data_IF_835822617331
#
_entry.id   IF_835822617331
#
_cell.length_a   1.000
_cell.length_b   1.000
_cell.length_c   1.000
_cell.angle_alpha   90.00
_cell.angle_beta   90.00
_cell.angle_gamma   90.00
#
_symmetry.space_group_name_H-M   'P 1'
#
loop_
_entity.id
_entity.type
_entity.pdbx_description
1 polymer ?
#
# COMPACT_ATOMS: atom_id res chain seq x y z
N UNK A 1 12.85 10.41 21.66
CA UNK A 1 11.94 9.45 22.37
C UNK A 1 10.18 9.54 21.20
N UNK A 2 10.13 7.69 21.33
CA UNK A 2 8.98 7.51 20.07
C UNK A 2 7.78 7.90 21.54
N UNK A 3 6.58 8.66 20.18
CA UNK A 3 5.31 8.66 20.84
C UNK A 3 4.75 7.53 20.97
N UNK A 4 4.97 6.52 21.87
CA UNK A 4 4.23 5.25 21.79
C UNK A 4 2.54 5.68 21.27
N UNK A 5 1.68 7.03 21.29
CA UNK A 5 0.43 6.78 21.47
C UNK A 5 0.45 7.82 20.01
N UNK A 6 0.86 7.70 19.55
CA UNK A 6 1.09 8.44 17.73
C UNK A 6 -0.25 8.30 17.28
N UNK A 7 -0.61 9.13 16.61
CA UNK A 7 -1.81 9.63 16.22
C UNK A 7 -1.89 9.47 14.70
N UNK A 8 -2.29 8.62 13.78
CA UNK A 8 -2.36 7.48 12.69
C UNK A 8 -3.63 8.17 12.19
N UNK A 9 -3.97 9.08 10.96
CA UNK A 9 -4.93 9.29 10.39
C UNK A 9 -5.17 8.87 8.99
N UNK A 10 -5.80 8.43 8.73
CA UNK A 10 -5.73 7.87 7.25
C UNK A 10 -6.74 8.79 6.09
N UNK A 11 -6.31 9.03 4.99
CA UNK A 11 -7.45 10.03 4.53
C UNK A 11 -7.40 9.68 2.82
N UNK A 12 -8.43 9.83 1.87
CA UNK A 12 -8.62 9.67 0.65
C UNK A 12 -8.11 10.75 -0.04
N UNK A 13 -7.37 11.07 -1.17
CA UNK A 13 -6.82 12.00 -1.61
C UNK A 13 -7.12 12.24 -2.85
N UNK A 14 -7.50 13.57 -3.46
CA UNK A 14 -7.59 13.72 -4.37
C UNK A 14 -7.03 14.85 -5.37
N UNK A 15 -6.26 16.16 -4.65
CA UNK A 15 -5.54 17.39 -5.23
C UNK A 15 -4.49 17.01 -5.58
N UNK A 16 -4.13 17.46 -6.79
CA UNK A 16 -3.02 17.36 -6.91
C UNK A 16 -1.77 17.42 -5.74
N UNK A 17 -1.36 18.39 -5.43
CA UNK A 17 -0.75 18.52 -3.83
C UNK A 17 -0.54 17.65 -3.06
N UNK A 18 -1.89 16.68 -2.95
CA UNK A 18 -1.96 15.56 -1.95
C UNK A 18 -1.45 14.41 -2.71
N UNK A 19 -1.52 13.95 -4.01
CA UNK A 19 -0.72 13.30 -5.11
C UNK A 19 0.64 13.34 -4.77
N UNK A 20 1.27 14.68 -4.52
CA UNK A 20 2.61 14.92 -5.20
C UNK A 20 3.02 14.00 -3.75
N UNK A 21 2.58 14.09 -2.81
CA UNK A 21 2.74 13.87 -1.20
C UNK A 21 2.72 12.37 -0.79
N UNK A 22 1.61 11.78 -1.56
CA UNK A 22 2.16 9.86 -1.81
C UNK A 22 2.99 10.06 -2.52
N UNK A 23 3.66 10.52 -3.76
CA UNK A 23 4.49 9.89 -5.14
C UNK A 23 6.25 10.47 -4.12
N UNK A 24 6.04 11.78 -3.38
CA UNK A 24 7.06 11.63 -2.40
C UNK A 24 7.84 10.59 -1.17
N UNK A 25 6.25 10.06 -0.98
CA UNK A 25 6.75 8.70 -0.01
C UNK A 25 7.14 7.54 -0.84
N UNK A 26 6.39 7.46 -1.96
CA UNK A 26 6.97 6.13 -2.74
C UNK A 26 8.05 6.21 -3.22
N UNK A 27 8.57 7.89 -3.54
CA UNK A 27 10.00 7.76 -4.16
C UNK A 27 11.00 7.83 -3.20
N UNK A 28 11.05 7.62 -1.83
CA UNK A 28 11.76 7.47 -0.83
C UNK A 28 11.91 5.99 -0.41
N UNK A 29 10.61 5.64 -0.55
CA UNK A 29 10.43 3.76 0.31
C UNK A 29 11.07 2.83 -1.06
N UNK A 30 10.28 3.12 -2.40
CA UNK A 30 10.96 2.17 -3.58
C UNK A 30 11.63 2.51 -4.47
N UNK A 31 12.27 3.74 -4.70
CA UNK A 31 13.24 4.19 -5.33
C UNK A 31 14.56 4.56 -4.67
N UNK A 32 14.64 5.19 -3.46
CA UNK A 32 15.62 5.71 -3.13
C UNK A 32 16.29 4.26 -1.99
N UNK A 33 14.96 3.47 -1.54
CA UNK A 33 15.30 2.04 -0.38
C UNK A 33 15.11 0.85 -1.17
N UNK A 34 14.49 0.76 -2.30
CA UNK A 34 14.54 -0.66 -3.23
C UNK A 34 15.10 -0.60 -3.98
N UNK A 35 15.48 0.61 -5.18
CA UNK A 35 16.70 0.33 -6.23
C UNK A 35 15.68 0.65 -7.53
N UNK A 36 14.22 0.83 -7.09
CA UNK A 36 13.29 0.39 -7.91
C UNK A 36 13.11 1.79 -8.83
N UNK A 37 13.55 1.32 -10.73
CA UNK A 37 13.50 2.90 -11.13
C UNK A 37 12.10 3.33 -11.40
N UNK A 38 12.07 4.86 -11.39
CA UNK A 38 11.03 5.37 -11.20
C UNK A 38 10.11 5.17 -12.21
N UNK A 39 10.86 4.84 -13.17
CA UNK A 39 9.85 4.78 -14.71
C UNK A 39 8.79 3.08 -14.17
N UNK A 40 9.09 2.64 -13.34
CA UNK A 40 8.63 1.46 -13.02
C UNK A 40 7.55 2.19 -12.09
N UNK A 41 7.94 2.74 -10.96
CA UNK A 41 7.59 2.81 -9.69
C UNK A 41 5.94 3.55 -9.94
N UNK A 42 6.27 4.87 -10.98
CA UNK A 42 5.19 5.54 -11.39
C UNK A 42 4.72 5.19 -12.83
N UNK A 43 3.93 4.82 -12.50
CA UNK A 43 3.29 4.48 -13.78
C UNK A 43 2.18 4.75 -14.41
N UNK A 44 1.26 4.34 -15.57
CA UNK A 44 0.21 5.04 -15.89
C UNK A 44 -1.04 4.97 -15.57
N UNK A 45 -1.38 3.92 -14.30
CA UNK A 45 -2.57 3.72 -13.69
C UNK A 45 -2.72 4.81 -12.46
N UNK A 46 -1.48 5.59 -11.95
CA UNK A 46 -1.87 6.59 -10.78
C UNK A 46 -2.88 7.77 -11.50
N UNK A 47 -2.70 7.73 -12.41
CA UNK A 47 -4.32 8.41 -12.91
C UNK A 47 -5.26 8.24 -12.68
N UNK A 48 -5.89 6.69 -12.59
CA UNK A 48 -6.92 6.18 -12.61
C UNK A 48 -6.97 5.74 -11.41
N UNK A 49 -5.97 5.45 -10.45
CA UNK A 49 -5.83 4.49 -8.82
C UNK A 49 -6.76 5.64 -7.90
N UNK A 50 -7.47 4.96 -7.11
CA UNK A 50 -7.36 5.88 -5.47
C UNK A 50 -6.30 5.64 -4.66
N UNK A 51 -5.81 6.38 -4.23
CA UNK A 51 -4.83 7.12 -3.48
C UNK A 51 -5.56 7.64 -2.11
N UNK A 52 -4.71 7.14 -1.33
CA UNK A 52 -4.48 7.17 0.43
C UNK A 52 -3.40 7.71 1.04
N UNK A 53 -3.40 8.75 2.17
CA UNK A 53 -2.26 8.95 3.12
C UNK A 53 -2.42 8.85 4.32
N UNK A 54 -1.68 8.37 4.51
CA UNK A 54 -1.79 8.37 6.39
C UNK A 54 -0.44 9.06 7.03
N UNK A 55 -1.36 9.48 8.36
CA UNK A 55 -0.42 10.94 8.76
C UNK A 55 -0.25 10.11 9.95
N UNK A 56 0.68 10.65 10.56
CA UNK A 56 1.18 10.17 11.81
C UNK A 56 1.22 11.54 12.48
N UNK A 57 0.55 12.00 13.31
CA UNK A 57 1.04 13.54 14.15
C UNK A 57 0.83 14.64 12.93
N UNK A 58 -0.14 14.44 11.77
CA UNK A 58 0.03 15.68 11.11
C UNK A 58 0.64 15.68 9.91
N UNK A 59 1.96 14.63 9.93
CA UNK A 59 2.96 14.05 8.92
C UNK A 59 2.59 12.89 7.84
N UNK A 60 3.00 13.30 6.38
CA UNK A 60 2.61 11.84 6.11
C UNK A 60 3.77 11.06 5.94
N UNK A 61 3.20 9.91 6.46
CA UNK A 61 4.28 9.21 6.45
C UNK A 61 3.88 7.29 6.16
N UNK A 62 3.22 7.49 5.12
CA UNK A 62 2.73 6.29 4.96
C UNK A 62 1.28 6.79 3.18
N UNK A 63 1.03 5.59 2.66
CA UNK A 63 0.57 5.84 1.57
C UNK A 63 -0.22 4.48 0.71
N UNK A 64 -0.83 4.09 0.07
CA UNK A 64 -1.24 3.12 -1.14
C UNK A 64 -1.97 3.63 -1.79
N UNK A 65 -2.32 3.09 -2.84
CA UNK A 65 -3.72 2.76 -3.71
C UNK A 65 -4.26 1.98 -4.09
N UNK A 66 -5.75 2.01 -4.63
CA UNK A 66 -6.57 0.57 -5.50
C UNK A 66 -7.13 1.19 -6.50
N UNK A 67 -6.92 -0.18 -7.45
CA UNK A 67 -8.18 -0.05 -8.49
C UNK A 67 -8.30 -1.29 -9.31
N UNK A 68 -9.56 -1.08 -10.05
CA UNK A 68 -10.23 -1.76 -10.65
C UNK A 68 -9.07 -2.42 -11.41
N UNK A 69 -9.34 -4.08 -11.97
CA UNK A 69 -8.68 -4.72 -12.44
C UNK A 69 -9.82 -6.03 -12.72
N UNK A 70 -9.28 -6.80 -13.89
CA UNK A 70 -10.05 -7.97 -14.50
C UNK A 70 -9.94 -9.12 -13.57
N UNK A 71 -9.48 -8.95 -12.53
CA UNK A 71 -9.58 -9.60 -11.23
C UNK A 71 -10.30 -9.28 -9.99
N UNK A 72 -10.62 -8.01 -9.80
CA UNK A 72 -10.98 -7.79 -8.88
C UNK A 72 -10.18 -6.40 -8.55
N UNK A 73 -10.93 -6.03 -7.46
CA UNK A 73 -10.21 -4.38 -6.94
C UNK A 73 -8.88 -5.26 -6.39
N UNK A 74 -7.68 -4.05 -7.07
CA UNK A 74 -5.72 -4.58 -6.87
C UNK A 74 -5.92 -3.43 -5.65
N UNK A 75 -4.98 -4.10 -4.60
CA UNK A 75 -4.31 -3.02 -3.48
C UNK A 75 -2.87 -3.31 -3.83
N UNK A 76 -2.47 -2.17 -4.11
CA UNK A 76 -0.78 -1.43 -4.41
C UNK A 76 -0.43 -0.68 -3.90
N UNK A 77 1.09 -0.36 -4.42
CA UNK A 77 1.85 0.74 -3.48
C UNK A 77 1.90 0.99 -2.21
N UNK A 78 1.70 -0.27 -1.49
CA UNK A 78 1.98 0.32 0.30
C UNK A 78 3.47 0.36 0.52
N UNK A 79 3.32 2.17 0.81
CA UNK A 79 4.79 1.96 1.62
C UNK A 79 4.45 2.93 2.45
N UNK A 80 5.57 2.78 3.50
CA UNK A 80 5.79 3.20 4.90
C UNK A 80 6.75 3.70 5.10
N UNK A 81 7.17 4.92 5.42
CA UNK A 81 8.49 5.71 5.83
C UNK A 81 9.22 4.55 6.60
N UNK A 82 10.59 4.07 6.38
CA UNK A 82 11.39 3.55 7.07
C UNK A 82 11.34 3.38 8.85
N UNK A 83 11.25 4.72 9.17
CA UNK A 83 11.26 4.79 10.98
C UNK A 83 9.57 4.58 11.36
N UNK A 84 8.57 4.73 10.69
CA UNK A 84 7.34 4.28 11.09
C UNK A 84 7.27 3.33 10.83
N UNK A 85 7.84 2.17 10.06
CA UNK A 85 7.15 0.75 9.93
C UNK A 85 7.17 0.43 11.25
N UNK A 86 6.37 -0.65 11.57
CA UNK A 86 6.13 -2.29 12.77
C UNK A 86 5.57 -0.67 13.64
N UNK A 87 4.75 0.66 13.23
CA UNK A 87 4.01 1.06 14.37
C UNK A 87 2.59 1.31 14.04
N UNK A 88 2.32 0.26 13.33
CA UNK A 88 0.48 0.14 12.75
C UNK A 88 0.17 0.81 11.47
N UNK A 89 1.06 1.53 10.90
CA UNK A 89 0.60 2.33 9.49
C UNK A 89 0.23 1.80 8.66
N UNK A 90 0.77 0.55 8.45
CA UNK A 90 0.69 -0.01 7.32
C UNK A 90 -1.05 -1.22 7.14
N UNK A 91 -1.04 -1.15 8.54
CA UNK A 91 -2.33 -1.98 8.92
C UNK A 91 -3.55 -1.34 8.76
N UNK A 92 -3.22 0.45 9.46
CA UNK A 92 -3.91 1.14 8.88
C UNK A 92 -4.71 1.70 7.47
N UNK A 93 -3.87 1.89 6.95
CA UNK A 93 -3.59 1.98 5.85
C UNK A 93 -4.35 0.72 4.85
N UNK A 94 -4.81 -0.38 5.30
CA UNK A 94 -5.05 -1.94 4.44
C UNK A 94 -6.24 -1.87 5.59
N UNK A 95 -6.49 -1.44 6.92
CA UNK A 95 -8.01 -1.49 6.86
C UNK A 95 -8.80 -0.33 6.62
N UNK A 96 -8.30 0.60 6.51
CA UNK A 96 -8.63 2.15 5.71
C UNK A 96 -9.50 1.08 4.42
N UNK A 97 -8.99 0.79 3.41
CA UNK A 97 -9.34 0.25 2.05
C UNK A 97 -10.11 -0.59 2.54
N UNK A 98 -9.99 -1.16 2.99
CA UNK A 98 -11.36 -2.99 3.35
C UNK A 98 -12.55 -2.35 3.73
N UNK A 99 -12.47 -1.17 4.22
CA UNK A 99 -13.22 -0.38 4.67
C UNK A 99 -14.57 0.00 3.68
N UNK A 100 -13.60 0.88 2.99
CA UNK A 100 -14.02 1.41 2.01
C UNK A 100 -14.55 0.12 0.80
N UNK A 101 -14.29 -0.47 0.57
CA UNK A 101 -14.06 -2.24 -0.53
C UNK A 101 -15.10 -3.06 0.19
N UNK A 102 -15.54 -2.79 1.46
CA UNK A 102 -16.62 -3.74 2.15
C UNK A 102 -17.47 -4.93 1.47
N UNK A 103 -18.40 -4.35 0.50
CA UNK A 103 -19.02 -4.55 -0.46
C UNK A 103 -18.30 -5.39 -1.99
N UNK A 104 -17.04 -5.19 -1.98
CA UNK A 104 -16.30 -5.73 -3.25
C UNK A 104 -16.25 -7.37 -2.89
N UNK A 105 -16.34 -8.25 -3.64
CA UNK A 105 -16.38 -9.47 -3.69
C UNK A 105 -14.97 -9.91 -3.98
N UNK A 106 -14.07 -9.30 -4.57
CA UNK A 106 -12.60 -10.19 -5.23
C UNK A 106 -11.66 -8.85 -4.84
N UNK A 107 -11.17 -8.34 -3.70
CA UNK A 107 -9.98 -7.99 -3.44
C UNK A 107 -8.81 -8.68 -3.39
N UNK A 108 -7.74 -8.22 -3.81
CA UNK A 108 -6.32 -8.88 -3.86
C UNK A 108 -5.17 -8.20 -3.39
N UNK A 109 -3.88 -8.38 -3.54
CA UNK A 109 -2.68 -7.83 -4.08
C UNK A 109 -1.78 -8.76 -4.21
N UNK A 110 -0.75 -8.46 -4.65
CA UNK A 110 0.65 -8.75 -4.80
C UNK A 110 1.56 -8.61 -3.53
N UNK A 111 2.29 -9.32 -3.12
CA UNK A 111 2.35 -9.23 -1.55
C UNK A 111 4.47 -9.05 -1.93
N UNK A 112 5.26 -8.40 -1.27
CA UNK A 112 6.76 -9.17 -1.45
C UNK A 112 6.32 -10.51 -0.73
N UNK A 113 7.49 -11.47 -0.47
CA UNK A 113 7.47 -12.59 0.34
C UNK A 113 7.51 -12.32 1.38
N UNK A 114 8.39 -11.04 2.26
CA UNK A 114 9.01 -10.55 2.86
C UNK A 114 7.31 -9.95 3.97
N UNK A 115 6.55 -9.74 3.47
CA UNK A 115 5.07 -9.09 3.78
C UNK A 115 4.26 -10.09 4.11
N UNK A 116 4.24 -11.73 3.43
CA UNK A 116 3.08 -12.31 3.31
C UNK A 116 1.89 -12.58 4.74
N UNK A 117 3.22 -12.61 5.89
CA UNK A 117 2.75 -12.85 6.98
C UNK A 117 1.68 -11.68 7.48
N UNK A 118 2.38 -10.68 7.00
CA UNK A 118 1.63 -9.62 7.63
C UNK A 118 0.18 -8.98 6.78
N UNK A 119 0.11 -9.71 5.79
CA UNK A 119 -1.10 -9.48 5.15
C UNK A 119 -2.08 -10.80 5.60
N UNK A 120 -1.36 -12.08 6.11
CA UNK A 120 -2.17 -13.46 6.45
C UNK A 120 -2.70 -12.42 7.82
N UNK A 121 -2.01 -12.01 8.49
CA UNK A 121 -3.03 -11.57 9.61
C UNK A 121 -4.05 -10.60 9.49
N UNK A 122 -4.35 -10.26 8.30
CA UNK A 122 -5.34 -9.07 7.92
C UNK A 122 -6.29 -10.01 7.35
N UNK A 123 -5.85 -10.87 7.00
CA UNK A 123 -7.36 -12.00 6.45
C UNK A 123 -7.21 -12.26 4.81
N UNK A 124 -6.06 -12.03 4.64
CA UNK A 124 -5.59 -12.28 3.14
C UNK A 124 -4.62 -13.96 3.71
N UNK A 125 -5.18 -14.83 1.83
CA UNK A 125 -4.54 -16.03 2.02
C UNK A 125 -3.41 -16.13 0.57
N UNK A 126 -2.73 -16.69 0.42
CA UNK A 126 -1.69 -17.05 -0.55
C UNK A 126 -2.49 -18.19 -1.85
N UNK A 127 -2.32 -17.41 -2.88
CA UNK A 127 -3.01 -18.39 -4.39
C UNK A 127 -1.84 -18.26 -5.22
N UNK A 128 -2.00 -19.38 -5.90
CA UNK A 128 -0.65 -19.32 -7.00
C UNK A 128 0.36 -19.28 -6.91
N UNK A 129 1.66 -19.62 -7.38
CA UNK A 129 2.97 -19.43 -7.58
C UNK A 129 3.56 -18.03 -7.39
N UNK A 130 4.64 -17.97 -6.53
CA UNK A 130 5.44 -16.71 -6.56
C UNK A 130 6.08 -16.64 -7.95
N UNK A 131 6.52 -15.46 -8.12
CA UNK A 131 6.63 -14.75 -9.36
C UNK A 131 7.31 -13.02 -8.81
N UNK A 132 8.45 -13.12 -10.12
CA UNK A 132 8.99 -11.42 -9.80
C UNK A 132 8.07 -10.46 -10.94
N UNK A 133 8.35 -9.42 -9.95
CA UNK A 133 7.58 -8.42 -10.28
C UNK A 133 8.67 -7.07 -9.91
N UNK A 134 9.21 -6.44 -10.64
CA UNK A 134 10.21 -5.03 -10.53
C UNK A 134 11.47 -5.76 -10.02
N UNK A 135 11.62 -7.40 -10.60
CA UNK A 135 12.82 -8.09 -9.60
C UNK A 135 12.76 -8.45 -8.61
N UNK A 136 11.94 -8.19 -8.03
CA UNK A 136 11.40 -9.10 -6.37
C UNK A 136 10.37 -9.67 -6.84
N UNK A 137 10.42 -10.86 -5.71
CA UNK A 137 9.42 -11.58 -5.59
C UNK A 137 8.57 -11.66 -5.17
N UNK A 138 7.15 -11.91 -5.26
CA UNK A 138 5.90 -11.68 -5.14
C UNK A 138 4.67 -12.48 -5.07
N UNK A 139 4.04 -12.60 -4.16
CA UNK A 139 2.83 -13.84 -4.21
C UNK A 139 1.61 -12.95 -4.28
N UNK A 140 0.26 -13.70 -5.38
CA UNK A 140 -0.74 -12.69 -5.00
C UNK A 140 -1.46 -13.20 -4.03
N UNK A 141 -2.06 -12.74 -3.47
CA UNK A 141 -2.99 -12.96 -2.13
C UNK A 141 -4.26 -12.50 -1.95
N UNK A 142 -5.55 -13.34 -2.07
CA UNK A 142 -6.57 -12.67 -1.83
C UNK A 142 -7.02 -12.91 -0.29
N UNK A 143 -8.32 -11.56 -0.52
CA UNK A 143 -9.05 -11.33 0.98
C UNK A 143 -9.89 -12.40 0.98
N UNK A 144 -9.86 -13.07 2.14
CA UNK A 144 -11.13 -14.51 2.74
C UNK A 144 -12.36 -13.51 2.84
N UNK A 145 -13.23 -13.91 2.35
CA UNK A 145 -14.49 -13.28 2.85
C UNK A 145 -15.02 -13.96 3.23
#
# INVERSE_FOLDING_TARGET
>A
MLNFFMNIVVKEIHLDKDIKKAFSIREKVFVEGMNIPVEIELDEFDKIAHHIIAYADEIPVGTARWRKTKEGMKLERFAVLPKLRLLGVGKALTEHILKILKNEKNIYLNSQLTAIGFYEKLGFYKKGKSFKEAGILHQKMFLKK
#
